data_IF_007245430996
#
_entry.id   IF_007245430996
#
_cell.length_a   1.000
_cell.length_b   1.000
_cell.length_c   1.000
_cell.angle_alpha   90.00
_cell.angle_beta   90.00
_cell.angle_gamma   90.00
#
_symmetry.space_group_name_H-M   'P 1'
#
loop_
_entity.id
_entity.type
_entity.pdbx_description
1 polymer ?
#
# COMPACT_ATOMS: atom_id res chain seq x y z
N UNK A 1 19.37 -12.63 38.67
CA UNK A 1 19.43 -11.08 38.29
C UNK A 1 18.19 -10.61 37.81
N UNK A 2 17.65 -9.25 37.84
CA UNK A 2 16.63 -8.90 37.53
C UNK A 2 17.16 -7.52 35.92
N UNK A 3 17.34 -7.86 35.37
CA UNK A 3 17.96 -7.18 34.12
C UNK A 3 16.87 -6.05 33.90
N UNK A 4 17.64 -5.06 33.82
CA UNK A 4 16.99 -3.76 34.00
C UNK A 4 16.29 -3.04 32.72
N UNK A 5 15.70 -2.49 32.29
CA UNK A 5 14.99 -2.59 31.09
C UNK A 5 15.65 -0.77 30.90
N UNK A 6 16.50 -0.81 29.89
CA UNK A 6 17.40 0.75 29.53
C UNK A 6 16.24 1.38 28.93
N UNK A 7 16.39 2.36 28.18
CA UNK A 7 15.52 3.35 27.58
C UNK A 7 15.87 2.99 25.78
N UNK A 8 16.89 2.41 25.46
CA UNK A 8 17.31 1.49 24.26
C UNK A 8 16.47 -0.04 24.04
N UNK A 9 16.37 -0.57 24.54
CA UNK A 9 15.64 -1.58 25.24
C UNK A 9 14.28 -1.22 24.59
N UNK A 10 13.49 0.07 25.12
CA UNK A 10 12.26 -0.01 25.37
C UNK A 10 12.04 0.44 23.36
N UNK A 11 13.32 1.33 23.40
CA UNK A 11 12.41 2.20 21.53
C UNK A 11 13.37 0.56 20.91
N UNK A 12 13.81 -0.26 20.61
CA UNK A 12 14.02 -1.42 20.06
C UNK A 12 12.75 -2.06 19.94
N UNK A 13 12.67 -2.50 21.46
CA UNK A 13 11.53 -2.91 21.38
C UNK A 13 10.13 -2.74 21.11
N UNK A 14 10.32 -1.23 20.92
CA UNK A 14 9.09 -0.60 20.68
C UNK A 14 8.90 -0.54 18.74
N UNK A 15 10.02 -0.40 18.10
CA UNK A 15 9.98 -0.32 16.51
C UNK A 15 10.19 -2.12 16.28
N UNK A 16 10.64 -2.90 16.58
CA UNK A 16 10.51 -4.31 16.32
C UNK A 16 9.01 -4.36 16.27
N UNK A 17 8.37 -4.23 17.55
CA UNK A 17 6.89 -4.52 17.65
C UNK A 17 6.06 -3.73 16.66
N UNK A 18 6.36 -2.45 16.10
CA UNK A 18 5.90 -1.48 14.84
C UNK A 18 5.68 -2.19 13.43
N UNK A 19 6.69 -3.32 13.60
CA UNK A 19 7.29 -3.36 12.69
C UNK A 19 6.87 -4.90 11.91
N UNK A 20 6.17 -5.12 12.80
CA UNK A 20 5.54 -6.61 12.95
C UNK A 20 6.51 -7.76 13.15
N UNK A 21 7.52 -7.73 14.01
CA UNK A 21 8.24 -8.89 14.31
C UNK A 21 7.36 -9.63 15.25
N UNK A 22 7.59 -11.07 15.47
CA UNK A 22 7.01 -12.13 15.91
C UNK A 22 7.88 -11.93 17.29
N UNK A 23 7.16 -12.16 18.22
CA UNK A 23 7.62 -12.11 20.10
C UNK A 23 8.96 -12.67 20.18
N UNK A 24 8.93 -13.98 19.24
CA UNK A 24 9.87 -14.96 19.54
C UNK A 24 11.35 -14.41 18.64
N UNK A 25 11.01 -13.65 17.65
CA UNK A 25 12.57 -12.60 17.38
C UNK A 25 12.91 -11.45 17.86
N UNK A 26 11.47 -10.89 18.63
CA UNK A 26 11.86 -9.89 19.07
C UNK A 26 12.66 -10.51 20.21
N UNK A 27 12.69 -11.53 21.20
CA UNK A 27 13.18 -12.11 22.29
C UNK A 27 14.33 -12.32 22.04
N UNK A 28 14.88 -12.70 20.66
CA UNK A 28 16.60 -13.54 20.33
C UNK A 28 17.19 -12.02 19.99
N UNK A 29 16.25 -11.05 19.39
CA UNK A 29 16.97 -9.33 19.19
C UNK A 29 17.59 -8.83 20.40
N UNK A 30 16.29 -9.28 21.96
CA UNK A 30 16.31 -7.96 22.84
C UNK A 30 17.25 -9.12 24.20
N UNK A 31 17.77 -10.53 23.30
CA UNK A 31 18.50 -11.09 24.50
C UNK A 31 17.67 -11.21 25.51
N UNK A 32 15.79 -11.16 25.82
CA UNK A 32 15.10 -11.54 26.69
C UNK A 32 14.44 -12.91 26.42
N UNK A 33 13.25 -13.46 27.52
CA UNK A 33 12.78 -14.38 27.40
C UNK A 33 11.30 -13.77 26.69
N UNK A 34 10.34 -14.52 25.61
CA UNK A 34 9.56 -14.08 24.95
C UNK A 34 8.56 -13.90 26.10
N UNK A 35 8.55 -14.28 27.34
CA UNK A 35 7.66 -13.90 28.92
C UNK A 35 8.09 -12.78 29.22
N UNK A 36 9.22 -12.25 29.66
CA UNK A 36 9.72 -11.13 29.84
C UNK A 36 9.33 -9.96 28.94
N UNK A 37 9.60 -10.11 27.43
CA UNK A 37 9.09 -9.43 26.26
C UNK A 37 7.53 -9.12 26.85
N UNK A 38 6.70 -10.28 26.80
CA UNK A 38 5.04 -9.54 26.83
C UNK A 38 4.71 -9.54 27.81
N UNK A 39 5.30 -9.46 29.16
CA UNK A 39 4.94 -8.41 30.19
C UNK A 39 5.75 -7.55 30.05
N UNK A 40 7.04 -6.44 29.69
CA UNK A 40 7.38 -5.75 29.02
C UNK A 40 6.50 -5.03 28.06
N UNK A 41 5.83 -5.58 26.72
CA UNK A 41 4.86 -4.78 26.44
C UNK A 41 3.62 -4.12 26.80
N UNK A 42 2.73 -5.02 27.99
CA UNK A 42 1.98 -4.55 28.80
C UNK A 42 2.67 -3.66 29.88
N UNK A 43 3.70 -4.01 30.48
CA UNK A 43 4.05 -2.51 31.24
C UNK A 43 4.54 -1.14 31.09
N UNK A 44 5.18 -1.44 29.70
CA UNK A 44 5.62 0.09 28.81
C UNK A 44 4.48 0.36 27.92
N UNK A 45 3.05 0.14 27.85
CA UNK A 45 1.89 0.13 26.88
C UNK A 45 2.67 0.14 25.44
N UNK A 46 3.19 -0.92 24.93
CA UNK A 46 3.79 -0.34 23.86
C UNK A 46 2.68 -0.67 22.97
N UNK A 47 1.80 -1.48 23.20
CA UNK A 47 0.60 -1.95 22.11
C UNK A 47 -0.13 -0.53 22.12
N UNK A 48 -0.41 0.14 23.20
CA UNK A 48 -1.38 1.44 22.95
C UNK A 48 -0.92 2.41 21.75
N UNK A 49 1.10 2.40 22.03
CA UNK A 49 1.93 3.87 21.56
C UNK A 49 1.80 3.17 20.05
N UNK A 50 1.88 1.47 19.91
CA UNK A 50 2.23 0.93 18.57
C UNK A 50 0.63 1.23 17.46
N UNK A 51 -0.60 1.00 18.23
CA UNK A 51 -1.93 1.82 17.65
C UNK A 51 -2.22 2.97 17.44
N UNK A 52 -1.41 3.86 18.26
CA UNK A 52 -1.66 5.56 18.01
C UNK A 52 -0.69 5.65 17.00
N UNK A 53 0.50 5.50 16.41
CA UNK A 53 1.26 5.47 15.93
C UNK A 53 1.03 5.09 14.03
N UNK A 54 0.64 3.50 14.48
CA UNK A 54 -0.72 3.28 12.96
C UNK A 54 -1.58 4.22 12.58
N UNK A 55 -2.74 4.75 13.42
CA UNK A 55 -3.48 5.90 13.45
C UNK A 55 -2.76 6.79 12.72
N UNK A 56 -1.75 7.47 13.35
CA UNK A 56 -0.83 8.35 12.98
C UNK A 56 -0.53 8.56 11.45
N UNK A 57 0.32 7.28 11.32
CA UNK A 57 0.71 6.86 10.05
C UNK A 57 -0.54 7.15 8.99
N UNK A 58 -1.80 6.29 9.22
CA UNK A 58 -3.32 6.54 8.48
C UNK A 58 -3.03 8.14 8.65
N UNK A 59 -3.58 8.88 9.59
CA UNK A 59 -3.60 10.18 9.36
C UNK A 59 -2.54 11.16 8.39
N UNK A 60 -1.48 10.67 8.54
CA UNK A 60 -0.44 11.36 7.20
C UNK A 60 -1.25 11.13 5.95
N UNK A 61 -0.97 9.93 5.76
CA UNK A 61 -1.71 9.33 4.64
C UNK A 61 -3.18 10.17 4.28
N UNK A 62 -4.16 10.87 5.22
CA UNK A 62 -5.20 11.60 4.91
C UNK A 62 -5.06 12.78 5.06
N UNK A 63 -4.00 12.98 5.05
CA UNK A 63 -3.66 14.73 5.78
C UNK A 63 -3.98 15.65 3.79
N UNK A 64 -4.06 14.92 2.85
CA UNK A 64 -4.85 15.23 1.39
C UNK A 64 -5.93 15.11 1.59
N UNK A 65 -6.90 16.15 2.56
CA UNK A 65 -8.40 15.89 2.65
C UNK A 65 -9.06 16.28 0.96
N UNK A 66 -8.09 16.82 -0.16
CA UNK A 66 -8.93 16.93 -1.49
C UNK A 66 -8.69 15.73 -1.87
N UNK A 67 -7.86 15.16 -1.41
CA UNK A 67 -7.23 13.97 -2.68
C UNK A 67 -8.29 12.77 -1.32
N UNK A 68 -8.42 12.60 -0.74
CA UNK A 68 -9.41 11.74 0.27
C UNK A 68 -10.83 11.48 -0.30
N UNK A 69 -11.32 12.76 -0.46
CA UNK A 69 -13.19 13.25 -1.14
C UNK A 69 -13.07 12.68 -2.59
N UNK A 70 -12.20 12.74 -2.97
CA UNK A 70 -12.14 12.47 -4.49
C UNK A 70 -11.96 10.91 -4.78
N UNK A 71 -11.17 9.86 -3.52
CA UNK A 71 -11.10 9.09 -4.07
C UNK A 71 -12.16 8.00 -3.23
N UNK A 72 -13.62 8.55 -2.43
CA UNK A 72 -14.43 8.24 -1.86
C UNK A 72 -15.25 8.17 -2.77
N UNK A 73 -15.11 9.32 -3.59
CA UNK A 73 -16.18 9.31 -4.88
C UNK A 73 -15.90 8.60 -5.91
N UNK A 74 -14.62 8.24 -6.58
CA UNK A 74 -14.56 7.26 -7.13
C UNK A 74 -14.38 6.15 -6.89
N UNK A 75 -14.03 5.43 -5.66
CA UNK A 75 -14.36 4.24 -5.24
C UNK A 75 -16.16 3.97 -5.22
N UNK A 76 -17.24 4.71 -4.67
CA UNK A 76 -18.23 4.75 -4.71
C UNK A 76 -18.94 4.85 -6.35
N UNK A 77 -18.00 5.27 -6.96
CA UNK A 77 -18.96 5.57 -8.46
C UNK A 77 -18.24 4.29 -9.23
N UNK A 78 -17.00 3.64 -8.74
CA UNK A 78 -16.27 2.35 -9.83
C UNK A 78 -17.56 1.36 -8.66
N UNK A 79 -17.93 1.47 -7.58
CA UNK A 79 -18.82 0.35 -6.62
C UNK A 79 -20.32 0.55 -7.50
N UNK A 80 -20.16 1.25 -8.03
CA UNK A 80 -21.95 1.80 -9.34
C UNK A 80 -21.62 1.17 -10.38
N UNK A 81 -20.74 1.38 -11.18
CA UNK A 81 -20.26 1.12 -12.33
C UNK A 81 -19.79 -0.80 -12.68
N UNK A 82 -19.73 -1.34 -11.69
CA UNK A 82 -19.31 -2.83 -11.40
C UNK A 82 -20.69 -3.69 -11.48
N UNK A 83 -21.62 -3.38 -11.50
CA UNK A 83 -22.86 -3.86 -11.49
C UNK A 83 -23.41 -4.16 -13.06
N UNK A 84 -22.96 -3.80 -14.26
CA UNK A 84 -23.72 -3.38 -15.56
C UNK A 84 -23.12 -4.02 -16.81
N UNK A 85 -21.43 -3.88 -16.92
CA UNK A 85 -21.12 -4.41 -18.16
C UNK A 85 -19.76 -5.46 -17.93
N UNK A 86 -19.67 -6.89 -19.06
CA UNK A 86 -18.76 -7.20 -19.59
C UNK A 86 -17.80 -7.13 -18.05
N UNK A 87 -17.55 -7.96 -17.48
CA UNK A 87 -16.57 -8.15 -16.09
C UNK A 87 -15.45 -8.23 -16.52
N UNK A 88 -14.57 -7.68 -17.58
CA UNK A 88 -13.20 -7.91 -17.79
C UNK A 88 -12.75 -6.36 -18.28
N UNK A 89 -13.40 -5.39 -18.71
CA UNK A 89 -13.19 -4.31 -19.29
C UNK A 89 -13.25 -3.24 -18.22
N UNK A 90 -11.85 -2.46 -18.17
CA UNK A 90 -11.37 -1.42 -17.41
C UNK A 90 -10.99 -0.30 -18.44
N UNK A 91 -10.82 0.95 -17.79
CA UNK A 91 -10.66 2.44 -18.63
C UNK A 91 -9.16 2.20 -18.32
N UNK A 92 -8.00 2.91 -18.89
CA UNK A 92 -6.44 3.46 -18.33
C UNK A 92 -5.89 4.21 -17.34
N UNK A 93 -7.56 5.10 -16.40
CA UNK A 93 -7.88 5.50 -15.24
C UNK A 93 -7.71 4.45 -14.56
N UNK A 94 -8.73 3.41 -14.50
CA UNK A 94 -8.56 2.15 -13.58
C UNK A 94 -7.35 1.59 -13.19
N UNK A 95 -6.90 1.26 -14.46
CA UNK A 95 -6.06 0.52 -14.60
C UNK A 95 -5.02 1.20 -13.75
N UNK A 96 -4.77 1.92 -14.13
CA UNK A 96 -3.39 2.31 -13.59
C UNK A 96 -3.85 2.95 -11.80
N UNK A 97 -4.73 3.08 -11.32
CA UNK A 97 -5.22 2.98 -9.93
C UNK A 97 -4.89 1.93 -9.39
N UNK A 98 -5.40 0.65 -10.30
CA UNK A 98 -4.99 -0.89 -9.76
C UNK A 98 -3.42 -0.93 -9.28
N UNK A 99 -2.10 -0.36 -10.33
CA UNK A 99 -1.27 -0.37 -10.40
C UNK A 99 -0.01 0.68 -9.30
N UNK A 100 -1.28 1.93 -8.51
CA UNK A 100 -0.81 2.49 -7.51
C UNK A 100 -1.41 1.73 -6.11
N UNK A 101 -2.63 1.18 -5.92
CA UNK A 101 -2.64 0.13 -4.81
C UNK A 101 -1.92 -0.95 -4.48
N UNK A 102 -1.25 -1.27 -5.86
CA UNK A 102 -0.05 -2.41 -5.90
C UNK A 102 1.37 -1.58 -5.19
N UNK A 103 1.53 -0.96 -4.79
CA UNK A 103 2.64 -0.06 -4.84
C UNK A 103 3.66 1.18 -5.64
N UNK A 104 2.78 0.79 -7.29
CA UNK A 104 3.62 1.60 -7.96
C UNK A 104 3.03 3.05 -8.26
N UNK A 105 4.52 3.73 -8.23
CA UNK A 105 4.95 5.07 -8.63
C UNK A 105 4.29 5.31 -9.70
N UNK A 106 2.98 6.25 -10.08
CA UNK A 106 2.10 6.41 -11.56
C UNK A 106 2.84 7.42 -11.74
N UNK A 107 3.29 8.43 -12.98
CA UNK A 107 3.43 9.81 -13.18
C UNK A 107 2.90 9.88 -14.43
N UNK A 108 2.04 10.46 -14.56
CA UNK A 108 1.53 11.15 -16.27
C UNK A 108 1.97 12.35 -16.47
N UNK A 109 2.49 12.96 -17.62
CA UNK A 109 2.94 14.03 -18.38
C UNK A 109 2.06 13.85 -19.75
N UNK A 110 0.98 15.51 -19.40
CA UNK A 110 0.21 15.45 -20.15
C UNK A 110 1.12 16.59 -20.98
N UNK A 111 1.68 16.31 -22.44
CA UNK A 111 1.87 17.43 -23.33
C UNK A 111 0.97 18.08 -23.61
N UNK A 112 1.15 19.28 -23.47
CA UNK A 112 0.24 20.21 -24.15
C UNK A 112 0.58 20.09 -25.14
N UNK A 113 -1.16 20.23 -26.45
CA UNK A 113 -0.80 20.61 -27.58
C UNK A 113 -0.55 18.95 -28.29
N UNK A 114 -1.86 18.92 -28.62
CA UNK A 114 -2.43 17.82 -29.47
C UNK A 114 -2.20 16.50 -29.23
N UNK A 115 -2.86 15.52 -28.12
CA UNK A 115 -4.23 14.64 -27.79
C UNK A 115 -3.30 13.08 -28.75
N UNK A 116 -2.21 12.57 -28.54
CA UNK A 116 -1.50 11.46 -29.00
C UNK A 116 -0.43 11.08 -28.12
N UNK A 117 0.45 11.43 -27.54
CA UNK A 117 1.30 10.85 -26.31
C UNK A 117 1.53 11.37 -25.16
N UNK A 118 0.58 10.38 -24.36
CA UNK A 118 0.82 10.36 -22.97
C UNK A 118 1.87 9.68 -22.60
N UNK A 119 2.78 11.05 -22.25
CA UNK A 119 4.28 10.45 -21.55
C UNK A 119 4.03 9.73 -19.96
N UNK A 120 3.73 8.34 -19.82
CA UNK A 120 3.54 7.77 -18.88
C UNK A 120 4.24 7.03 -18.47
N UNK A 121 4.56 7.47 -17.00
CA UNK A 121 6.20 6.52 -16.38
C UNK A 121 4.98 5.71 -15.48
N UNK A 122 5.64 4.19 -15.11
CA UNK A 122 5.83 3.58 -13.56
C UNK A 122 7.11 2.96 -13.19
N UNK A 123 7.38 3.80 -11.76
CA UNK A 123 8.46 3.63 -10.80
C UNK A 123 9.42 3.83 -11.98
N UNK A 124 9.51 5.28 -12.25
CA UNK A 124 9.86 5.91 -13.34
C UNK A 124 10.80 5.55 -14.73
N UNK A 125 10.03 4.99 -15.02
CA UNK A 125 10.30 4.07 -16.24
C UNK A 125 9.42 4.30 -17.53
N UNK A 126 9.45 4.87 -18.27
CA UNK A 126 8.00 4.83 -19.57
C UNK A 126 7.90 3.79 -19.71
N UNK A 127 6.17 3.80 -19.83
CA UNK A 127 5.18 2.77 -20.65
C UNK A 127 4.20 3.35 -21.40
N UNK A 128 3.97 2.38 -22.49
CA UNK A 128 2.67 2.56 -23.32
C UNK A 128 1.63 2.03 -22.62
N UNK A 129 0.37 2.32 -23.44
CA UNK A 129 -0.89 1.96 -23.04
C UNK A 129 -0.81 0.40 -22.72
N UNK A 130 -0.24 -0.31 -23.88
CA UNK A 130 0.03 -2.25 -24.09
C UNK A 130 0.66 -2.56 -23.02
N UNK A 131 1.73 -2.15 -22.37
CA UNK A 131 2.78 -2.74 -21.86
C UNK A 131 2.01 -2.36 -20.70
N UNK A 132 1.01 -0.97 -20.04
CA UNK A 132 0.16 -1.14 -18.74
C UNK A 132 -0.26 -2.47 -18.96
N UNK A 133 -1.07 -3.09 -19.60
CA UNK A 133 -1.99 -4.02 -19.66
C UNK A 133 -1.66 -5.02 -19.45
N UNK A 134 -0.40 -5.67 -19.84
CA UNK A 134 0.36 -6.70 -19.96
C UNK A 134 0.89 -6.33 -18.47
N UNK A 135 1.21 -5.12 -17.77
CA UNK A 135 2.15 -5.56 -16.42
C UNK A 135 0.90 -5.79 -15.20
N UNK A 136 0.30 -5.01 -15.54
CA UNK A 136 -1.64 -5.69 -14.51
C UNK A 136 -1.85 -6.88 -14.74
N UNK A 137 -1.81 -7.30 -15.82
CA UNK A 137 -2.14 -8.61 -16.14
C UNK A 137 -1.39 -9.93 -15.57
N UNK A 138 0.08 -9.36 -16.00
CA UNK A 138 1.24 -10.64 -14.96
C UNK A 138 1.16 -10.18 -13.20
N UNK A 139 0.45 -9.12 -12.54
CA UNK A 139 0.02 -9.43 -11.39
C UNK A 139 -0.80 -10.04 -10.96
N UNK A 140 -2.33 -9.60 -11.88
CA UNK A 140 -3.09 -10.61 -11.71
C UNK A 140 -3.19 -12.12 -11.62
N UNK A 141 -2.29 -12.69 -12.33
CA UNK A 141 -1.36 -13.99 -12.64
C UNK A 141 -0.86 -14.60 -11.65
N UNK A 142 0.00 -13.74 -11.01
CA UNK A 142 0.82 -13.88 -9.67
C UNK A 142 -0.41 -13.72 -8.69
N UNK A 143 -1.56 -13.69 -8.52
CA UNK A 143 -2.51 -13.41 -7.74
C UNK A 143 -3.80 -14.93 -7.85
N UNK A 144 -3.59 -15.44 -8.70
CA UNK A 144 -4.80 -16.39 -9.53
C UNK A 144 -5.84 -15.88 -9.75
N UNK A 145 -5.88 -14.25 -10.38
CA UNK A 145 -6.90 -13.65 -10.99
C UNK A 145 -7.31 -13.32 -12.32
N UNK A 146 -8.45 -14.00 -12.66
CA UNK A 146 -8.64 -13.21 -14.26
C UNK A 146 -8.16 -12.00 -14.71
N UNK A 147 -7.94 -12.12 -16.16
CA UNK A 147 -7.27 -10.80 -17.09
C UNK A 147 -8.13 -10.18 -17.04
N UNK A 148 -7.84 -8.60 -17.08
CA UNK A 148 -8.23 -7.87 -17.71
C UNK A 148 -7.98 -6.58 -18.78
N UNK A 149 -8.60 -6.28 -19.73
CA UNK A 149 -8.74 -5.37 -20.74
C UNK A 149 -8.83 -4.27 -20.32
N UNK A 150 -7.81 -3.67 -21.28
CA UNK A 150 -7.85 -2.04 -21.33
C UNK A 150 -8.52 -1.32 -22.09
N UNK A 151 -10.18 -0.61 -22.22
CA UNK A 151 -10.33 0.10 -23.38
C UNK A 151 -9.56 0.84 -24.04
N UNK A 152 -9.90 0.75 -25.85
CA UNK A 152 -9.29 1.28 -26.57
C UNK A 152 -7.38 1.23 -27.02
N UNK A 153 -6.72 0.15 -26.02
CA UNK A 153 -5.76 -0.52 -25.88
C UNK A 153 -6.07 -1.90 -27.10
N UNK A 154 -5.18 -2.06 -28.45
CA UNK A 154 -5.63 -3.01 -28.79
C UNK A 154 -4.59 -4.15 -28.61
N UNK A 155 -4.42 -5.08 -27.83
CA UNK A 155 -3.73 -6.48 -27.55
C UNK A 155 -3.59 -7.21 -28.55
#
# INVERSE_FOLDING_TARGET
>A
MMTVWTNEDKDELLNLYIEGHSLKIIARKIDRSTSAINKALHRFKIRTLAKEHQKQQLACVLLNKSTVRTFQQMVHAYKKQTKNYRRHWIDMEQALFLLMRKGHVVEKRTKDCQFQDIDLRIDGKPFTPEQVSVLINQQREQECMSPLYIKGVSV
#
